data_IF_717327627022
#
_entry.id   IF_717327627022
#
_cell.length_a   1.000
_cell.length_b   1.000
_cell.length_c   1.000
_cell.angle_alpha   90.00
_cell.angle_beta   90.00
_cell.angle_gamma   90.00
#
_symmetry.space_group_name_H-M   'P 1'
#
loop_
_entity.id
_entity.type
_entity.pdbx_description
1 polymer ?
#
# COMPACT_ATOMS: atom_id res chain seq x y z
N UNK A 1 7.75 65.89 8.98
CA UNK A 1 8.74 67.09 8.87
C UNK A 1 8.18 67.91 10.31
N UNK A 2 8.83 67.66 11.23
CA UNK A 2 10.34 69.06 11.79
C UNK A 2 9.24 70.20 12.50
N UNK A 3 9.40 70.33 13.74
CA UNK A 3 11.13 70.47 14.36
C UNK A 3 10.57 71.11 16.27
N UNK A 4 10.97 70.92 16.99
CA UNK A 4 12.30 71.59 17.70
C UNK A 4 11.64 73.04 18.29
N UNK A 5 12.35 73.28 19.61
CA UNK A 5 13.38 73.16 20.59
C UNK A 5 13.05 74.09 22.49
N UNK A 6 13.87 73.29 22.78
CA UNK A 6 14.27 74.09 24.06
C UNK A 6 14.62 76.01 24.58
N UNK A 7 14.60 76.56 25.69
CA UNK A 7 15.24 77.38 26.46
C UNK A 7 14.55 77.39 27.88
N UNK A 8 15.11 77.20 28.91
CA UNK A 8 15.87 77.56 29.77
C UNK A 8 16.22 78.12 31.04
N UNK A 9 16.66 77.42 32.32
CA UNK A 9 17.22 78.10 33.81
C UNK A 9 16.05 79.10 34.00
N UNK A 10 15.93 78.60 35.87
CA UNK A 10 16.14 78.96 37.00
C UNK A 10 16.78 80.19 37.43
N UNK A 11 15.74 80.21 38.96
CA UNK A 11 16.22 81.09 39.78
C UNK A 11 15.21 81.07 41.60
N UNK A 12 15.13 80.17 41.93
CA UNK A 12 15.84 80.36 43.82
C UNK A 12 15.22 81.86 44.26
N UNK A 13 14.87 81.61 45.53
CA UNK A 13 15.33 82.05 46.84
C UNK A 13 14.48 80.96 47.69
N UNK A 14 15.28 80.74 48.80
CA UNK A 14 16.58 81.20 50.07
C UNK A 14 16.29 80.64 50.87
N UNK A 15 17.31 79.28 51.58
CA UNK A 15 18.66 79.88 52.87
C UNK A 15 18.68 79.96 53.62
N UNK A 16 19.47 78.63 54.14
CA UNK A 16 20.28 79.40 55.32
C UNK A 16 21.40 78.46 55.37
N UNK A 17 22.53 79.47 55.54
CA UNK A 17 24.08 78.60 55.22
C UNK A 17 24.62 78.35 56.98
N UNK A 18 25.58 76.77 56.54
CA UNK A 18 26.72 77.38 57.28
C UNK A 18 27.39 75.46 57.07
N UNK A 19 28.11 75.73 56.74
CA UNK A 19 29.93 74.47 56.98
C UNK A 19 29.64 73.13 57.69
N UNK A 20 29.26 72.44 56.67
CA UNK A 20 30.45 71.29 57.44
C UNK A 20 30.98 70.66 56.13
N UNK A 21 32.09 70.35 56.76
CA UNK A 21 33.18 69.65 55.94
C UNK A 21 32.71 68.11 55.10
N UNK A 22 33.16 67.36 54.62
CA UNK A 22 32.91 65.87 54.15
C UNK A 22 33.73 65.33 55.55
N UNK A 23 32.74 64.78 55.73
CA UNK A 23 32.53 63.67 56.86
C UNK A 23 32.01 62.04 56.41
N UNK A 24 33.28 61.61 55.82
CA UNK A 24 33.57 60.10 55.44
C UNK A 24 32.42 59.68 55.51
N UNK A 25 31.57 58.74 54.90
CA UNK A 25 30.59 57.49 55.50
C UNK A 25 31.15 56.88 54.56
N UNK A 26 32.85 56.30 54.43
CA UNK A 26 32.98 55.24 54.31
C UNK A 26 33.05 54.83 55.95
N UNK A 27 32.42 53.81 56.53
CA UNK A 27 31.95 53.53 57.62
C UNK A 27 32.92 51.99 57.11
N UNK A 28 33.75 51.06 57.51
CA UNK A 28 33.91 49.34 57.06
C UNK A 28 32.80 49.00 56.95
N UNK A 29 31.58 48.58 57.19
CA UNK A 29 30.49 48.45 56.83
C UNK A 29 29.70 49.09 55.45
N UNK A 30 30.17 50.54 55.18
CA UNK A 30 30.14 50.90 53.84
C UNK A 30 30.74 50.32 52.64
N UNK A 31 31.94 50.29 53.25
CA UNK A 31 33.09 49.61 52.11
C UNK A 31 33.02 48.28 51.81
N UNK A 32 32.23 47.17 52.97
CA UNK A 32 31.97 46.29 52.66
C UNK A 32 30.99 45.50 51.90
N UNK A 33 29.84 46.92 51.68
CA UNK A 33 28.48 47.17 50.95
C UNK A 33 28.99 47.24 49.62
N UNK A 34 29.64 48.61 49.29
CA UNK A 34 30.17 48.89 48.29
C UNK A 34 31.22 47.78 47.47
N UNK A 35 32.27 46.68 48.21
CA UNK A 35 32.82 45.88 47.86
C UNK A 35 31.70 44.81 47.49
N UNK A 36 30.53 44.23 48.41
CA UNK A 36 29.37 43.12 48.10
C UNK A 36 29.00 43.83 46.62
N UNK A 37 28.57 44.93 46.62
CA UNK A 37 27.47 45.55 45.69
C UNK A 37 28.44 45.76 44.17
N UNK A 38 29.56 45.87 44.41
CA UNK A 38 31.03 46.03 43.26
C UNK A 38 31.12 44.35 42.58
N UNK A 39 31.17 43.21 43.60
CA UNK A 39 31.32 42.04 43.38
C UNK A 39 30.10 40.99 43.13
N UNK A 40 28.83 41.77 43.05
CA UNK A 40 27.67 41.19 42.94
C UNK A 40 27.49 40.18 41.94
N UNK A 41 27.93 40.98 40.57
CA UNK A 41 27.67 40.47 39.06
C UNK A 41 29.08 39.61 39.07
N UNK A 42 29.92 39.37 39.58
CA UNK A 42 31.23 38.53 39.95
C UNK A 42 30.82 37.46 40.45
N UNK A 43 30.23 37.38 41.73
CA UNK A 43 29.92 36.72 42.98
C UNK A 43 28.19 35.91 41.87
N UNK A 44 27.69 36.72 40.89
CA UNK A 44 26.67 35.34 40.38
C UNK A 44 27.32 34.98 39.41
N UNK A 45 28.44 35.43 38.61
CA UNK A 45 28.95 34.80 37.69
C UNK A 45 30.18 33.39 38.62
N UNK A 46 30.17 33.89 38.93
CA UNK A 46 31.49 32.63 39.93
C UNK A 46 30.35 31.30 40.70
N UNK A 47 29.22 32.39 41.21
CA UNK A 47 27.96 31.10 41.45
C UNK A 47 27.39 30.32 40.32
N UNK A 48 26.97 30.76 39.06
CA UNK A 48 26.71 30.11 37.87
C UNK A 48 27.68 29.56 37.65
N UNK A 49 29.07 29.87 37.59
CA UNK A 49 30.18 28.78 37.07
C UNK A 49 30.03 27.69 37.83
N UNK A 50 30.14 28.33 39.20
CA UNK A 50 30.58 26.91 40.24
C UNK A 50 29.25 26.03 39.83
N UNK A 51 28.38 26.47 39.54
CA UNK A 51 26.66 25.21 39.84
C UNK A 51 27.21 24.65 38.25
N UNK A 52 27.78 25.64 37.46
CA UNK A 52 27.78 24.90 35.91
C UNK A 52 28.51 23.73 36.04
N UNK A 53 29.85 24.14 36.62
CA UNK A 53 30.91 23.22 36.55
C UNK A 53 30.48 21.80 37.57
N UNK A 54 29.71 22.07 38.51
CA UNK A 54 29.21 20.86 39.53
C UNK A 54 28.31 20.21 38.65
N UNK A 55 27.47 21.18 37.87
CA UNK A 55 26.49 19.89 36.91
C UNK A 55 27.23 19.19 35.43
N UNK A 56 28.45 19.69 35.13
CA UNK A 56 29.50 19.30 34.49
C UNK A 56 29.87 17.85 34.90
N UNK A 57 30.25 18.10 36.27
CA UNK A 57 31.31 17.17 36.82
C UNK A 57 30.27 16.13 36.85
N UNK A 58 29.24 16.39 37.77
CA UNK A 58 27.55 15.15 37.55
C UNK A 58 27.70 14.53 36.41
N UNK A 59 27.59 15.23 35.35
CA UNK A 59 27.24 14.80 33.78
C UNK A 59 28.16 13.91 33.39
N UNK A 60 29.59 13.85 33.63
CA UNK A 60 30.22 12.93 33.29
C UNK A 60 30.94 11.97 34.22
N UNK A 61 30.44 12.02 35.22
CA UNK A 61 30.30 10.96 36.32
C UNK A 61 29.24 10.05 36.43
N UNK A 62 27.94 10.39 35.76
CA UNK A 62 26.65 9.90 35.59
C UNK A 62 27.07 8.89 34.54
N UNK A 63 26.81 9.74 33.24
CA UNK A 63 28.03 8.92 32.00
C UNK A 63 28.31 7.54 31.94
N UNK A 64 29.50 7.81 33.04
CA UNK A 64 30.54 6.66 33.07
C UNK A 64 29.86 5.17 33.83
N UNK A 65 29.13 5.90 34.93
CA UNK A 65 28.42 5.32 35.68
C UNK A 65 27.15 4.00 34.54
N UNK A 66 26.73 4.42 33.86
CA UNK A 66 25.69 4.37 33.31
C UNK A 66 25.76 3.02 32.60
N UNK A 67 27.29 3.34 31.76
CA UNK A 67 28.26 2.84 30.62
C UNK A 67 28.80 1.41 31.04
N UNK A 68 28.94 1.73 32.77
CA UNK A 68 29.51 0.51 33.19
C UNK A 68 28.09 -0.66 33.43
N UNK A 69 27.07 -0.50 33.14
CA UNK A 69 25.52 -1.25 32.90
C UNK A 69 24.92 -0.43 34.93
N UNK A 70 25.33 0.39 35.63
CA UNK A 70 24.33 0.86 36.93
C UNK A 70 23.21 1.56 36.75
N UNK A 71 22.36 1.33 37.00
CA UNK A 71 20.71 1.62 36.85
C UNK A 71 20.11 2.83 37.71
N UNK A 72 19.11 3.29 37.52
CA UNK A 72 18.48 4.72 38.33
C UNK A 72 18.25 4.36 39.05
N UNK A 73 17.68 3.00 39.22
CA UNK A 73 17.03 2.42 41.06
C UNK A 73 18.14 1.93 41.42
N UNK A 74 19.68 1.61 41.24
CA UNK A 74 20.49 1.40 42.04
C UNK A 74 20.86 2.85 42.34
N UNK A 75 21.62 3.50 41.21
CA UNK A 75 22.02 4.81 41.88
C UNK A 75 21.63 5.78 42.69
N UNK A 76 20.23 5.55 42.79
CA UNK A 76 19.55 6.72 43.89
C UNK A 76 19.61 5.91 45.15
N UNK A 77 19.80 4.46 45.12
CA UNK A 77 19.70 3.65 46.65
C UNK A 77 21.44 4.10 46.72
N UNK A 78 22.65 3.95 46.23
CA UNK A 78 23.92 3.93 45.95
C UNK A 78 24.03 5.29 46.65
N UNK A 79 23.74 6.83 46.35
CA UNK A 79 23.48 8.16 46.80
C UNK A 79 22.87 8.04 48.35
N UNK A 80 21.96 7.29 48.28
CA UNK A 80 21.70 7.70 49.68
C UNK A 80 21.89 7.00 51.05
N UNK A 81 23.52 5.95 50.22
CA UNK A 81 24.23 4.91 51.45
C UNK A 81 25.53 5.80 51.45
N UNK A 82 25.54 7.31 51.12
CA UNK A 82 26.83 7.90 50.67
C UNK A 82 27.98 7.69 50.43
N UNK A 83 27.80 6.70 48.84
CA UNK A 83 28.54 6.24 48.17
C UNK A 83 29.58 6.85 46.72
N UNK A 84 28.40 8.11 46.45
CA UNK A 84 29.01 8.96 45.80
C UNK A 84 28.92 10.18 46.14
N UNK A 85 30.24 10.82 46.82
CA UNK A 85 30.03 12.11 47.56
C UNK A 85 29.76 13.48 47.22
N UNK A 86 30.13 13.22 45.37
CA UNK A 86 30.33 13.69 44.16
C UNK A 86 28.72 13.87 43.62
N UNK A 87 27.73 13.31 44.23
CA UNK A 87 26.43 13.94 43.69
C UNK A 87 25.69 13.83 45.05
N UNK A 88 25.93 14.25 46.28
CA UNK A 88 25.33 14.80 47.23
C UNK A 88 25.02 15.79 47.28
N UNK A 89 25.55 17.10 46.24
CA UNK A 89 25.26 18.39 46.63
C UNK A 89 23.49 18.38 45.74
N UNK A 90 23.18 19.53 45.72
CA UNK A 90 21.35 20.27 44.87
C UNK A 90 21.66 20.52 43.90
N UNK A 91 22.90 20.51 43.31
CA UNK A 91 22.85 20.73 42.00
C UNK A 91 23.22 19.39 41.11
N UNK A 92 24.48 18.01 41.34
CA UNK A 92 24.43 17.14 41.30
C UNK A 92 22.58 16.57 41.09
N UNK A 93 21.92 16.43 42.43
CA UNK A 93 20.46 16.32 42.52
C UNK A 93 19.85 16.38 41.57
N UNK A 94 19.92 17.51 40.66
CA UNK A 94 19.27 18.03 39.69
C UNK A 94 19.11 16.95 38.20
N UNK A 95 20.67 17.03 37.69
CA UNK A 95 21.02 16.65 37.11
C UNK A 95 21.03 15.56 37.11
N UNK A 96 21.51 14.51 38.50
CA UNK A 96 20.96 13.16 38.26
C UNK A 96 19.73 12.47 37.91
N UNK A 97 18.52 13.34 38.20
CA UNK A 97 17.34 13.33 38.46
C UNK A 97 16.87 13.36 37.03
N UNK A 98 17.22 14.58 36.03
CA UNK A 98 17.13 14.77 34.42
C UNK A 98 17.82 13.41 34.06
N UNK A 99 18.68 13.24 34.40
CA UNK A 99 19.35 11.73 33.43
C UNK A 99 18.34 10.84 33.71
N UNK A 100 18.17 10.76 35.34
CA UNK A 100 16.95 9.65 35.74
C UNK A 100 15.42 9.45 34.83
N UNK A 101 15.26 10.85 34.63
CA UNK A 101 14.07 10.89 33.55
C UNK A 101 14.44 10.68 32.37
N UNK A 102 15.72 10.59 31.65
CA UNK A 102 15.96 10.30 30.17
C UNK A 102 15.75 8.94 30.23
N UNK A 103 16.89 8.19 31.35
CA UNK A 103 16.59 6.71 31.32
C UNK A 103 15.43 6.00 31.11
N UNK A 104 14.72 6.50 32.41
CA UNK A 104 13.15 6.02 32.62
C UNK A 104 12.22 6.50 30.89
N UNK A 105 12.34 7.22 30.15
CA UNK A 105 11.92 7.50 29.06
C UNK A 105 12.32 6.29 28.35
N UNK A 106 13.78 6.36 28.12
CA UNK A 106 14.36 4.82 26.94
C UNK A 106 13.50 3.81 27.09
N UNK A 107 13.56 3.30 28.88
CA UNK A 107 13.19 1.93 29.39
C UNK A 107 11.57 1.98 28.76
N UNK A 108 10.93 3.47 28.91
CA UNK A 108 9.74 3.04 28.77
C UNK A 108 9.37 3.03 27.14
N UNK A 109 10.39 3.67 25.86
CA UNK A 109 10.11 3.66 24.72
C UNK A 109 10.22 2.08 24.16
N UNK A 110 11.40 1.42 24.32
CA UNK A 110 12.12 0.03 23.98
C UNK A 110 10.61 -1.01 24.48
N UNK A 111 10.11 -0.81 25.67
CA UNK A 111 8.76 -1.56 26.00
C UNK A 111 8.13 -1.46 24.85
N UNK A 112 7.15 -0.19 24.73
CA UNK A 112 6.58 0.45 23.71
C UNK A 112 6.76 -0.55 22.37
N UNK A 113 7.94 0.15 22.03
CA UNK A 113 8.28 -1.12 21.05
C UNK A 113 8.50 -2.44 21.05
N UNK A 114 8.59 -3.04 22.04
CA UNK A 114 8.46 -4.26 22.19
C UNK A 114 6.82 -4.99 22.24
N UNK A 115 6.00 -4.20 22.46
CA UNK A 115 4.59 -4.48 22.66
C UNK A 115 3.80 -4.16 21.38
N UNK A 116 4.56 -3.32 20.45
CA UNK A 116 3.65 -2.85 18.92
C UNK A 116 3.26 -3.64 18.33
N UNK A 117 3.58 -4.35 18.36
CA UNK A 117 2.17 -5.82 17.53
C UNK A 117 1.27 -5.92 18.56
N UNK A 118 0.74 -5.48 19.36
CA UNK A 118 -0.53 -5.52 20.77
C UNK A 118 -1.43 -4.01 19.98
N UNK A 119 -0.47 -3.09 19.44
CA UNK A 119 -1.42 -1.97 18.57
C UNK A 119 -2.34 -2.47 17.51
N UNK A 120 -3.63 -2.26 17.95
CA UNK A 120 -4.70 -2.79 16.93
C UNK A 120 -5.62 -1.69 16.61
N UNK A 121 -5.32 -0.19 15.81
CA UNK A 121 -5.63 0.56 16.10
C UNK A 121 -7.59 1.04 15.22
N UNK A 122 -7.87 -0.20 14.85
CA UNK A 122 -8.53 -0.49 13.99
C UNK A 122 -9.47 -1.64 14.07
N UNK A 123 -9.53 -2.50 14.95
CA UNK A 123 -10.30 -3.72 15.82
C UNK A 123 -11.44 -3.25 16.97
N UNK A 124 -12.42 -3.76 16.87
CA UNK A 124 -13.94 -2.96 17.58
C UNK A 124 -14.20 -1.68 17.27
N UNK A 125 -14.04 -0.86 18.36
CA UNK A 125 -14.48 0.77 18.39
C UNK A 125 -12.87 1.36 18.23
N UNK A 126 -12.06 0.98 18.02
CA UNK A 126 -10.95 1.19 17.83
C UNK A 126 -10.17 2.07 18.68
N UNK A 127 -8.68 2.15 18.72
CA UNK A 127 -8.03 2.55 19.71
C UNK A 127 -6.99 3.58 19.12
N UNK A 128 -6.95 4.75 19.64
CA UNK A 128 -5.64 5.57 19.43
C UNK A 128 -4.47 5.16 20.05
N UNK A 129 -3.36 6.01 19.62
CA UNK A 129 -2.48 5.38 20.18
C UNK A 129 -2.09 5.98 22.02
N UNK A 130 -2.52 6.89 22.27
CA UNK A 130 -2.41 7.51 23.02
C UNK A 130 -3.07 6.63 24.72
N UNK A 131 -4.42 6.33 24.16
CA UNK A 131 -5.10 5.09 24.69
C UNK A 131 -3.98 3.97 25.22
N UNK A 132 -3.63 3.18 23.81
CA UNK A 132 -2.86 1.90 23.89
C UNK A 132 -1.94 2.31 24.85
N UNK A 133 -1.23 3.37 24.55
CA UNK A 133 0.30 3.66 25.18
C UNK A 133 0.21 3.61 26.96
N UNK A 134 -1.45 4.45 27.34
CA UNK A 134 -1.37 4.23 28.45
C UNK A 134 -2.13 2.91 28.89
N UNK A 135 -2.01 2.21 27.98
CA UNK A 135 -2.59 0.91 28.40
C UNK A 135 -1.56 0.05 29.31
N UNK A 136 -0.56 0.29 28.77
CA UNK A 136 0.57 -1.07 28.13
C UNK A 136 0.70 -1.11 29.76
N UNK A 137 1.54 -2.80 30.18
CA UNK A 137 2.04 -2.30 31.94
C UNK A 137 3.47 -3.35 30.88
N UNK A 138 4.26 -3.53 31.90
CA UNK A 138 5.69 -4.34 31.71
C UNK A 138 5.04 -6.04 32.08
N UNK A 139 5.90 -6.71 32.14
CA UNK A 139 6.11 -8.29 32.48
C UNK A 139 6.05 -8.57 34.40
N UNK A 140 6.09 -7.18 35.27
CA UNK A 140 5.93 -7.07 36.39
C UNK A 140 4.16 -6.15 37.08
N UNK A 141 3.96 -6.22 35.98
CA UNK A 141 2.53 -5.38 35.83
C UNK A 141 2.25 -3.91 36.20
N UNK A 142 3.55 -3.29 36.13
CA UNK A 142 3.37 -1.91 36.15
C UNK A 142 3.13 -1.26 35.04
N UNK A 143 2.69 0.24 34.87
CA UNK A 143 2.36 0.85 34.09
C UNK A 143 3.92 1.09 32.91
N UNK A 144 3.84 1.05 31.60
CA UNK A 144 5.01 1.14 31.00
C UNK A 144 5.11 3.30 31.26
N UNK A 145 4.62 3.45 30.72
CA UNK A 145 4.41 4.95 31.40
C UNK A 145 4.46 5.44 32.80
N UNK A 146 5.58 5.86 33.35
CA UNK A 146 5.97 5.92 34.81
C UNK A 146 4.89 7.39 35.23
N UNK A 147 3.98 7.12 36.49
CA UNK A 147 3.37 7.85 36.72
C UNK A 147 4.85 9.31 37.25
N UNK A 148 4.24 10.35 36.35
CA UNK A 148 4.87 11.61 36.50
C UNK A 148 4.49 12.63 37.77
N UNK A 149 3.48 12.09 38.54
CA UNK A 149 3.26 12.90 39.68
C UNK A 149 4.03 12.52 40.94
N UNK A 150 4.43 14.14 41.33
CA UNK A 150 5.66 13.65 42.75
C UNK A 150 6.76 13.32 42.36
N UNK A 151 7.33 13.62 41.25
CA UNK A 151 8.83 13.38 41.00
C UNK A 151 9.21 14.65 40.85
N UNK A 152 10.07 14.88 40.65
CA UNK A 152 11.09 16.08 40.80
C UNK A 152 11.05 17.13 38.83
N UNK A 153 11.37 17.85 39.24
CA UNK A 153 11.48 18.87 37.98
C UNK A 153 12.29 18.46 37.14
N UNK A 154 13.22 18.32 37.30
CA UNK A 154 14.25 17.65 36.28
C UNK A 154 13.81 16.71 35.90
N UNK A 155 13.71 15.63 36.61
CA UNK A 155 13.00 13.96 36.45
C UNK A 155 12.04 14.66 34.88
N UNK A 156 11.24 15.67 34.98
CA UNK A 156 9.83 15.62 33.88
C UNK A 156 10.35 16.09 33.11
N UNK A 157 11.66 17.13 33.31
CA UNK A 157 11.67 17.36 32.32
C UNK A 157 13.16 16.32 31.26
N UNK A 158 13.91 15.77 32.25
CA UNK A 158 14.78 14.96 31.63
C UNK A 158 13.41 13.76 30.88
N UNK A 159 12.70 13.10 31.63
CA UNK A 159 11.60 12.36 30.53
C UNK A 159 10.96 12.99 29.33
N UNK A 160 10.57 14.47 29.81
CA UNK A 160 9.52 15.02 28.54
C UNK A 160 10.69 15.57 27.22
N UNK A 161 11.68 15.34 27.50
CA UNK A 161 13.05 16.01 26.59
C UNK A 161 13.07 14.68 25.51
N UNK A 162 13.17 13.42 26.26
CA UNK A 162 13.50 12.02 25.40
C UNK A 162 11.97 11.71 24.64
N UNK A 163 10.87 11.49 25.64
CA UNK A 163 9.70 10.84 25.57
C UNK A 163 8.93 11.53 24.33
N UNK A 164 9.07 12.93 24.38
CA UNK A 164 8.33 14.22 23.94
C UNK A 164 8.14 13.59 22.31
N UNK A 165 10.10 13.78 22.18
CA UNK A 165 9.99 13.48 20.56
C UNK A 165 10.21 11.89 20.03
N UNK A 166 9.84 11.14 20.34
CA UNK A 166 9.51 9.82 20.89
C UNK A 166 7.94 9.97 20.07
N UNK A 167 7.27 10.35 21.26
CA UNK A 167 5.58 10.16 20.95
C UNK A 167 5.32 11.27 19.93
N UNK A 168 6.11 12.60 19.33
CA UNK A 168 5.48 13.32 18.58
C UNK A 168 5.45 12.51 17.13
N UNK A 169 6.33 11.78 17.02
CA UNK A 169 6.81 10.90 15.64
C UNK A 169 6.01 10.42 15.49
N UNK A 170 5.53 8.96 16.97
CA UNK A 170 4.40 7.72 16.63
C UNK A 170 3.15 8.72 16.16
N UNK A 171 2.84 9.88 17.10
CA UNK A 171 1.39 10.08 16.75
C UNK A 171 1.29 11.08 15.19
N UNK A 172 2.07 11.28 14.76
CA UNK A 172 2.42 11.64 13.44
C UNK A 172 2.21 10.33 12.23
N UNK A 173 2.70 9.20 12.73
CA UNK A 173 2.52 8.12 11.91
C UNK A 173 1.35 7.32 12.09
N UNK A 174 0.59 7.61 13.50
CA UNK A 174 -0.69 6.98 13.75
C UNK A 174 -1.37 8.12 13.21
N UNK A 175 -1.30 9.03 12.71
CA UNK A 175 -2.58 9.86 11.80
C UNK A 175 -2.33 9.23 10.49
N UNK A 176 -0.88 9.28 9.83
CA UNK A 176 -0.85 9.02 8.66
C UNK A 176 -0.91 7.54 8.03
N UNK A 177 -1.24 7.05 8.90
CA UNK A 177 -1.17 5.21 9.46
C UNK A 177 -3.37 5.14 8.92
N UNK A 178 -4.09 6.08 9.70
CA UNK A 178 -5.27 6.43 10.07
C UNK A 178 -5.90 7.69 8.91
N UNK A 179 -5.40 7.84 8.32
CA UNK A 179 -5.49 8.79 7.22
C UNK A 179 -5.37 7.90 6.21
N UNK A 180 -4.51 7.13 5.68
CA UNK A 180 -4.66 5.83 4.90
C UNK A 180 -5.78 4.61 4.78
N UNK A 181 -5.54 4.40 6.18
CA UNK A 181 -6.66 3.73 5.90
C UNK A 181 -7.95 3.77 5.68
N UNK A 182 -8.54 5.45 6.19
CA UNK A 182 -9.53 5.86 5.74
C UNK A 182 -9.99 6.34 4.63
N UNK A 183 -8.75 6.79 3.98
CA UNK A 183 -9.02 6.97 2.47
C UNK A 183 -8.99 5.80 1.64
N UNK A 184 -8.39 4.68 2.19
CA UNK A 184 -8.60 3.50 1.08
C UNK A 184 -9.94 2.45 1.41
N UNK A 185 -10.73 3.29 2.91
CA UNK A 185 -12.05 2.78 2.90
C UNK A 185 -13.58 3.72 2.02
N UNK A 186 -12.76 4.95 2.17
CA UNK A 186 -13.16 5.70 1.18
C UNK A 186 -13.52 5.72 -0.46
N UNK A 187 -12.18 5.20 -0.65
CA UNK A 187 -11.67 4.58 -2.27
C UNK A 187 -12.83 3.29 -2.67
N UNK A 188 -12.14 2.59 -1.58
CA UNK A 188 -13.08 1.32 -1.96
C UNK A 188 -14.82 1.34 -1.96
N UNK A 189 -15.51 2.14 -0.78
CA UNK A 189 -16.85 2.65 -1.04
C UNK A 189 -16.74 3.65 -2.20
N UNK A 190 -16.31 4.13 -2.95
CA UNK A 190 -16.25 4.58 -4.23
C UNK A 190 -16.18 3.94 -5.56
N UNK A 191 -15.89 2.59 -5.05
CA UNK A 191 -15.47 1.95 -6.34
C UNK A 191 -16.84 1.27 -6.22
N UNK A 192 -16.90 0.79 -5.03
CA UNK A 192 -18.03 -0.56 -5.33
C UNK A 192 -19.16 0.24 -5.70
N UNK A 193 -19.50 1.71 -5.23
CA UNK A 193 -20.47 2.36 -5.92
C UNK A 193 -20.11 2.77 -7.70
N UNK A 194 -19.27 3.18 -7.82
CA UNK A 194 -19.31 3.28 -9.52
C UNK A 194 -19.24 1.74 -10.33
N UNK A 195 -18.75 0.97 -9.28
CA UNK A 195 -19.08 -0.31 -9.95
C UNK A 195 -20.64 -0.85 -10.45
N UNK A 196 -21.31 -0.66 -9.48
CA UNK A 196 -22.89 -1.09 -8.88
C UNK A 196 -23.60 0.11 -10.70
N UNK A 197 -23.11 1.63 -10.33
CA UNK A 197 -23.38 2.31 -11.61
C UNK A 197 -22.76 1.82 -13.20
N UNK A 198 -22.03 1.59 -13.11
CA UNK A 198 -21.01 0.34 -14.36
C UNK A 198 -22.06 -0.26 -15.02
N UNK A 199 -22.37 -1.26 -13.79
CA UNK A 199 -23.49 -2.32 -14.67
C UNK A 199 -25.05 -1.73 -15.23
N UNK A 200 -25.66 -0.74 -15.20
CA UNK A 200 -26.25 -0.27 -15.64
C UNK A 200 -26.71 0.89 -16.21
N UNK A 201 -25.09 1.16 -16.87
CA UNK A 201 -24.64 2.48 -17.72
C UNK A 201 -25.09 1.84 -18.93
N UNK A 202 -25.74 2.81 -19.91
CA UNK A 202 -25.96 2.92 -21.74
C UNK A 202 -24.74 3.56 -22.12
N UNK A 203 -24.20 4.19 -21.89
CA UNK A 203 -23.11 4.96 -22.66
C UNK A 203 -22.25 5.82 -21.47
N UNK A 204 -21.12 4.30 -21.45
CA UNK A 204 -19.85 5.38 -20.44
C UNK A 204 -19.46 6.10 -21.11
N UNK A 205 -19.45 6.50 -21.75
CA UNK A 205 -18.33 7.27 -23.23
C UNK A 205 -18.88 8.73 -22.18
N UNK A 206 -20.05 8.93 -22.14
CA UNK A 206 -20.61 10.60 -21.59
C UNK A 206 -20.92 10.04 -20.27
N UNK A 207 -21.47 8.80 -19.36
CA UNK A 207 -22.67 9.10 -18.12
C UNK A 207 -21.21 8.58 -16.96
N UNK A 208 -20.16 8.17 -17.60
CA UNK A 208 -19.29 8.03 -16.01
C UNK A 208 -18.87 8.93 -15.30
N UNK A 209 -17.91 9.73 -15.80
CA UNK A 209 -17.64 11.09 -15.34
C UNK A 209 -19.16 12.21 -14.50
N UNK A 210 -20.39 11.89 -15.07
CA UNK A 210 -21.04 12.76 -14.46
C UNK A 210 -21.81 11.62 -13.35
N UNK A 211 -21.49 10.27 -13.42
CA UNK A 211 -22.18 9.35 -12.00
C UNK A 211 -20.50 10.23 -10.71
N UNK A 212 -19.49 9.93 -11.70
CA UNK A 212 -18.44 9.87 -10.72
C UNK A 212 -18.02 11.30 -10.02
N UNK A 213 -19.01 12.64 -10.72
CA UNK A 213 -18.86 13.79 -10.24
C UNK A 213 -20.02 14.18 -8.89
N UNK A 214 -21.14 12.89 -8.51
CA UNK A 214 -21.37 12.52 -7.31
C UNK A 214 -20.74 12.63 -6.29
N UNK A 215 -19.86 12.19 -6.22
CA UNK A 215 -19.31 11.67 -4.99
C UNK A 215 -18.32 13.10 -4.80
N UNK A 216 -18.11 14.11 -5.46
CA UNK A 216 -17.55 15.29 -5.20
C UNK A 216 -18.59 16.28 -4.41
N UNK A 217 -18.59 15.84 -3.55
CA UNK A 217 -19.76 16.69 -2.26
C UNK A 217 -18.82 17.67 -1.74
N UNK A 218 -19.18 18.65 -1.21
CA UNK A 218 -19.18 19.55 -0.79
C UNK A 218 -19.02 19.43 0.67
N UNK A 219 -18.20 19.65 1.55
CA UNK A 219 -18.23 19.69 3.33
C UNK A 219 -18.79 20.90 3.79
N UNK A 220 -19.25 20.65 4.91
CA UNK A 220 -18.97 21.78 6.02
C UNK A 220 -18.13 22.58 6.10
N UNK A 221 -18.07 23.88 6.10
CA UNK A 221 -17.45 24.73 6.28
C UNK A 221 -16.35 24.60 7.35
N UNK A 222 -15.06 23.99 8.32
CA UNK A 222 -14.51 23.93 9.27
C UNK A 222 -14.17 25.42 9.84
N UNK A 223 -14.02 25.84 11.07
CA UNK A 223 -13.36 26.88 11.52
C UNK A 223 -11.53 26.52 11.24
N UNK A 224 -11.10 27.59 10.79
CA UNK A 224 -9.31 27.07 10.49
C UNK A 224 -8.78 27.02 9.17
N UNK A 225 -9.99 26.45 8.22
CA UNK A 225 -9.96 25.69 7.13
C UNK A 225 -9.56 27.12 6.06
N UNK A 226 -9.40 27.32 4.98
CA UNK A 226 -9.64 28.07 4.10
C UNK A 226 -9.66 27.50 2.82
N UNK A 227 -11.01 28.22 2.22
CA UNK A 227 -11.49 27.49 0.92
C UNK A 227 -12.56 26.12 0.79
N UNK A 228 -13.12 26.34 -0.23
CA UNK A 228 -14.14 24.75 -0.24
C UNK A 228 -13.42 23.25 -0.22
N UNK A 229 -13.84 22.47 0.69
CA UNK A 229 -13.45 20.89 1.60
C UNK A 229 -14.64 20.69 0.47
N UNK A 230 -13.83 19.42 0.00
CA UNK A 230 -14.81 18.50 -0.80
C UNK A 230 -14.78 17.28 -0.18
N UNK A 231 -15.95 16.06 -0.40
CA UNK A 231 -15.17 14.62 0.25
C UNK A 231 -14.06 14.00 -0.81
N UNK A 232 -14.61 14.09 -2.06
CA UNK A 232 -13.39 13.85 -2.86
C UNK A 232 -13.14 14.89 -3.80
N UNK A 233 -11.66 14.90 -3.79
CA UNK A 233 -10.82 15.90 -4.44
C UNK A 233 -11.37 15.68 -5.77
N UNK A 234 -10.50 16.22 -6.64
CA UNK A 234 -10.49 16.05 -8.45
C UNK A 234 -9.35 15.30 -8.78
N UNK A 235 -8.55 15.19 -7.91
CA UNK A 235 -7.74 13.79 -7.65
C UNK A 235 -7.75 12.91 -7.37
N UNK A 236 -8.57 12.62 -6.20
CA UNK A 236 -9.10 11.62 -5.87
C UNK A 236 -9.66 10.77 -6.53
N UNK A 237 -10.97 11.76 -7.54
CA UNK A 237 -11.63 10.93 -8.44
C UNK A 237 -10.67 10.48 -9.81
N UNK A 238 -9.66 11.25 -9.93
CA UNK A 238 -8.97 10.66 -11.16
C UNK A 238 -8.20 8.97 -10.64
N UNK A 239 -8.35 9.23 -9.59
CA UNK A 239 -7.59 7.90 -8.85
C UNK A 239 -8.98 6.64 -8.89
N UNK A 240 -9.67 7.24 -8.65
CA UNK A 240 -11.01 6.14 -8.35
C UNK A 240 -11.18 5.68 -9.59
N UNK A 241 -11.27 6.58 -11.02
CA UNK A 241 -11.31 6.17 -12.40
C UNK A 241 -10.31 5.20 -12.63
N UNK A 242 -9.09 5.25 -12.21
CA UNK A 242 -7.65 4.78 -12.65
C UNK A 242 -7.83 2.92 -12.24
N UNK A 243 -7.66 3.18 -10.92
CA UNK A 243 -8.30 2.13 -10.06
C UNK A 243 -9.56 1.52 -10.16
N UNK A 244 -10.55 1.91 -10.67
CA UNK A 244 -12.07 0.70 -11.20
C UNK A 244 -11.96 0.26 -12.45
N UNK A 245 -10.68 1.11 -13.48
CA UNK A 245 -10.50 0.34 -14.90
C UNK A 245 -9.75 -0.65 -14.34
N UNK A 246 -8.66 -0.76 -13.25
CA UNK A 246 -7.31 -1.63 -12.97
C UNK A 246 -8.29 -2.56 -12.50
N UNK A 247 -9.55 -2.41 -10.97
CA UNK A 247 -10.61 -3.24 -10.88
C UNK A 247 -10.87 -4.47 -12.08
N UNK A 248 -11.86 -3.46 -12.71
CA UNK A 248 -12.23 -4.65 -13.71
C UNK A 248 -11.47 -5.41 -14.80
N UNK A 249 -10.18 -4.93 -15.64
CA UNK A 249 -9.29 -5.70 -15.51
C UNK A 249 -8.70 -6.82 -15.15
N UNK A 250 -8.53 -6.97 -13.93
CA UNK A 250 -8.00 -7.87 -12.89
C UNK A 250 -9.15 -8.94 -13.20
N UNK A 251 -10.77 -8.64 -12.84
CA UNK A 251 -12.11 -9.85 -13.12
C UNK A 251 -12.37 -9.70 -14.26
N UNK A 252 -12.14 -9.35 -15.25
CA UNK A 252 -12.64 -8.93 -16.43
C UNK A 252 -11.89 -10.94 -17.17
N UNK A 253 -13.38 -11.71 -17.51
CA UNK A 253 -13.01 -12.76 -18.37
C UNK A 253 -13.59 -13.13 -19.83
N UNK A 254 -14.22 -11.86 -20.11
CA UNK A 254 -14.69 -11.39 -21.43
C UNK A 254 -13.66 -10.09 -22.12
N UNK A 255 -13.73 -9.95 -23.59
CA UNK A 255 -13.15 -8.95 -23.98
C UNK A 255 -14.09 -8.15 -23.92
N UNK A 256 -15.53 -8.36 -23.93
CA UNK A 256 -16.42 -7.24 -23.44
C UNK A 256 -16.09 -6.42 -21.87
N UNK A 257 -15.72 -7.30 -20.83
CA UNK A 257 -14.92 -6.16 -19.72
C UNK A 257 -14.55 -5.81 -20.06
N UNK A 258 -13.45 -5.91 -20.90
CA UNK A 258 -12.00 -5.27 -21.05
C UNK A 258 -12.15 -3.99 -21.65
N UNK A 259 -13.47 -3.92 -22.67
CA UNK A 259 -13.40 -3.10 -23.30
C UNK A 259 -14.60 -2.12 -22.41
N UNK A 260 -15.31 -2.39 -21.46
CA UNK A 260 -15.65 -1.38 -20.16
C UNK A 260 -14.42 -0.64 -19.32
N UNK A 261 -13.88 -1.62 -19.02
CA UNK A 261 -12.45 -0.90 -18.30
C UNK A 261 -11.90 0.04 -19.46
N UNK A 262 -11.35 -0.07 -20.83
CA UNK A 262 -11.19 0.81 -21.87
C UNK A 262 -12.01 2.26 -21.75
N UNK A 263 -13.14 1.74 -21.78
CA UNK A 263 -14.16 3.25 -22.07
C UNK A 263 -14.11 3.64 -20.78
N UNK A 264 -13.87 3.16 -19.70
CA UNK A 264 -13.98 4.39 -18.40
C UNK A 264 -12.39 5.41 -18.27
N UNK A 265 -11.26 4.64 -19.30
CA UNK A 265 -10.05 5.75 -19.29
C UNK A 265 -9.99 6.72 -20.50
N UNK A 266 -11.19 5.71 -21.91
CA UNK A 266 -11.25 7.36 -22.89
C UNK A 266 -12.40 8.30 -22.58
N UNK A 267 -13.52 7.82 -21.63
CA UNK A 267 -14.38 8.45 -21.07
C UNK A 267 -13.69 10.05 -20.89
N UNK A 268 -15.09 11.14 -21.67
CA UNK A 268 -14.43 12.41 -21.40
C UNK A 268 -14.92 12.95 -20.03
N UNK A 269 -13.98 13.48 -19.68
CA UNK A 269 -13.92 14.11 -18.04
C UNK A 269 -15.11 15.45 -18.04
N UNK A 270 -15.36 16.20 -19.03
CA UNK A 270 -15.41 17.71 -19.10
C UNK A 270 -14.60 18.57 -19.42
N UNK A 271 -15.46 19.51 -18.81
CA UNK A 271 -14.70 21.28 -18.90
C UNK A 271 -14.30 21.15 -17.25
N UNK A 272 -12.87 21.65 -17.32
CA UNK A 272 -12.36 22.00 -15.78
C UNK A 272 -12.67 23.72 -15.27
N UNK A 273 -12.21 23.94 -14.36
CA UNK A 273 -12.32 25.36 -13.59
C UNK A 273 -12.55 26.72 -14.17
N UNK A 274 -11.80 26.08 -15.68
CA UNK A 274 -10.88 27.44 -16.34
C UNK A 274 -11.85 27.24 -17.78
N UNK A 275 -12.56 26.28 -17.88
CA UNK A 275 -13.17 26.57 -19.17
C UNK A 275 -12.77 25.01 -20.35
N UNK A 276 -11.39 25.14 -19.89
CA UNK A 276 -10.61 24.12 -20.78
C UNK A 276 -11.11 22.61 -20.67
N UNK A 277 -11.36 21.78 -22.06
CA UNK A 277 -12.10 20.51 -21.78
C UNK A 277 -10.79 19.46 -21.99
N UNK A 278 -11.02 18.87 -20.55
CA UNK A 278 -10.16 18.01 -19.68
C UNK A 278 -9.77 16.50 -20.41
N UNK A 279 -10.68 16.61 -21.42
CA UNK A 279 -10.61 14.78 -22.22
C UNK A 279 -10.19 13.63 -21.58
N UNK A 280 -10.37 12.57 -22.11
CA UNK A 280 -9.88 11.54 -21.16
C UNK A 280 -8.87 11.65 -19.91
N UNK A 281 -8.58 10.27 -19.26
CA UNK A 281 -7.26 9.93 -18.48
C UNK A 281 -6.33 9.62 -19.87
N UNK A 282 -6.63 8.82 -21.01
CA UNK A 282 -5.74 8.77 -22.09
C UNK A 282 -5.21 10.20 -22.86
N UNK A 283 -5.89 10.71 -22.46
CA UNK A 283 -4.95 12.23 -23.28
C UNK A 283 -4.10 13.04 -21.23
N UNK A 284 -3.85 12.17 -20.60
CA UNK A 284 -3.31 12.79 -19.45
C UNK A 284 -2.48 11.74 -19.65
N UNK A 285 -0.73 12.52 -20.17
CA UNK A 285 1.04 12.14 -20.18
C UNK A 285 0.94 11.47 -18.91
N UNK A 286 0.11 10.18 -18.02
CA UNK A 286 0.32 9.74 -16.99
C UNK A 286 0.95 8.38 -17.30
N UNK A 287 2.11 7.78 -16.72
CA UNK A 287 2.50 6.52 -16.88
C UNK A 287 2.25 5.26 -16.30
N UNK A 288 1.19 5.52 -15.62
CA UNK A 288 0.06 4.54 -14.95
C UNK A 288 -1.15 4.38 -15.54
N UNK A 289 -1.83 5.39 -16.50
CA UNK A 289 -2.78 5.05 -17.48
C UNK A 289 -2.44 4.58 -18.47
N UNK A 290 -1.01 4.65 -19.58
CA UNK A 290 -0.44 4.00 -20.42
C UNK A 290 -0.10 2.97 -20.05
N UNK A 291 0.20 2.24 -19.09
CA UNK A 291 0.39 1.04 -18.35
C UNK A 291 -0.70 0.52 -18.25
N UNK A 292 -1.62 1.16 -18.05
CA UNK A 292 -3.39 0.06 -17.85
C UNK A 292 -3.68 -0.26 -18.91
N UNK A 293 -3.50 0.98 -19.78
CA UNK A 293 -4.27 0.62 -21.18
C UNK A 293 -3.34 -0.42 -21.85
N UNK A 294 -1.81 -0.52 -21.75
CA UNK A 294 -1.06 -1.84 -22.31
C UNK A 294 -1.86 -3.23 -21.89
N UNK A 295 -1.69 -3.33 -20.32
CA UNK A 295 -2.29 -4.18 -19.72
C UNK A 295 -4.11 -4.77 -20.40
N UNK A 296 -4.15 -3.64 -20.75
CA UNK A 296 -5.70 -4.51 -21.00
C UNK A 296 -5.67 -4.54 -22.68
N UNK A 297 -4.97 -4.08 -23.72
CA UNK A 297 -4.77 -4.36 -24.62
C UNK A 297 -3.71 -6.10 -24.66
N UNK A 298 -3.23 -6.05 -24.23
CA UNK A 298 -2.31 -7.51 -24.12
C UNK A 298 -3.40 -8.87 -23.42
N UNK A 299 -4.36 -8.15 -22.30
CA UNK A 299 -5.27 -9.57 -21.90
C UNK A 299 -6.08 -9.59 -22.97
N UNK A 300 -6.65 -8.89 -24.12
CA UNK A 300 -7.34 -8.68 -24.99
C UNK A 300 -6.97 -9.92 -25.55
N UNK A 301 -5.71 -8.93 -26.14
CA UNK A 301 -5.17 -10.18 -27.33
C UNK A 301 -5.19 -11.84 -26.47
N UNK A 302 -4.96 -12.16 -25.83
CA UNK A 302 -4.82 -13.71 -24.64
C UNK A 302 -6.29 -14.18 -24.39
N UNK A 303 -7.32 -12.88 -24.57
CA UNK A 303 -8.30 -14.20 -24.49
C UNK A 303 -9.45 -13.84 -26.09
N UNK A 304 -8.62 -13.33 -26.81
CA UNK A 304 -8.84 -13.77 -28.24
C UNK A 304 -8.48 -14.76 -28.88
N UNK A 305 -6.52 -14.90 -28.48
CA UNK A 305 -5.93 -16.02 -29.14
C UNK A 305 -6.95 -17.49 -28.46
N UNK A 306 -7.08 -17.07 -26.82
CA UNK A 306 -7.91 -18.57 -26.14
C UNK A 306 -9.27 -19.31 -26.88
N UNK A 307 -10.05 -17.99 -27.08
CA UNK A 307 -11.36 -17.81 -28.24
C UNK A 307 -11.31 -18.75 -29.12
N UNK A 308 -9.88 -18.26 -29.70
CA UNK A 308 -9.88 -19.61 -31.19
C UNK A 308 -9.16 -20.50 -31.08
N UNK A 309 -8.43 -20.66 -29.94
CA UNK A 309 -7.67 -22.05 -29.75
C UNK A 309 -9.06 -22.65 -29.32
N UNK A 310 -9.59 -22.37 -28.48
CA UNK A 310 -10.99 -22.93 -27.65
C UNK A 310 -12.10 -23.77 -28.83
N UNK A 311 -12.36 -22.62 -29.75
CA UNK A 311 -13.21 -23.33 -30.58
C UNK A 311 -12.39 -23.95 -31.85
N UNK A 312 -11.12 -23.77 -31.99
CA UNK A 312 -9.88 -24.47 -32.86
C UNK A 312 -10.24 -26.42 -32.14
N UNK A 313 -10.16 -26.28 -31.13
CA UNK A 313 -10.15 -27.64 -30.59
C UNK A 313 -11.68 -28.19 -30.18
N UNK A 314 -12.34 -27.74 -30.06
CA UNK A 314 -13.77 -28.20 -29.84
C UNK A 314 -14.08 -28.79 -31.29
N UNK A 315 -13.92 -27.67 -32.57
CA UNK A 315 -14.30 -28.48 -33.89
C UNK A 315 -13.94 -29.78 -34.38
N UNK A 316 -12.25 -29.63 -33.72
CA UNK A 316 -11.36 -31.16 -33.76
C UNK A 316 -12.34 -32.37 -33.09
N UNK A 317 -12.38 -32.01 -31.49
CA UNK A 317 -13.21 -32.86 -30.96
C UNK A 317 -14.78 -33.69 -31.20
N UNK A 318 -15.68 -32.41 -32.02
CA UNK A 318 -16.85 -32.64 -33.01
C UNK A 318 -16.51 -33.83 -33.87
N UNK A 319 -15.55 -33.56 -34.44
CA UNK A 319 -15.49 -34.09 -35.96
C UNK A 319 -14.68 -35.62 -35.37
N UNK A 320 -14.42 -35.91 -34.37
CA UNK A 320 -13.94 -37.11 -34.08
C UNK A 320 -15.11 -37.72 -33.40
N UNK A 321 -16.20 -36.96 -32.97
CA UNK A 321 -17.08 -37.76 -31.85
C UNK A 321 -17.42 -38.40 -33.23
N UNK A 322 -18.10 -37.79 -34.40
CA UNK A 322 -18.74 -37.49 -35.30
C UNK A 322 -18.61 -39.26 -36.04
N UNK A 323 -17.19 -39.26 -35.94
CA UNK A 323 -16.55 -40.40 -36.85
C UNK A 323 -16.55 -41.51 -35.66
N UNK A 324 -16.05 -41.67 -34.76
CA UNK A 324 -16.64 -42.89 -33.62
C UNK A 324 -17.84 -43.34 -33.36
N UNK A 325 -18.98 -42.49 -33.46
CA UNK A 325 -20.39 -42.72 -33.38
C UNK A 325 -20.37 -43.17 -34.82
N UNK A 326 -20.64 -42.97 -36.04
CA UNK A 326 -20.31 -43.78 -37.19
C UNK A 326 -20.25 -45.08 -37.12
N UNK A 327 -19.00 -45.07 -37.02
CA UNK A 327 -17.66 -46.50 -37.08
C UNK A 327 -18.07 -47.45 -36.10
N UNK A 328 -18.83 -46.96 -34.63
CA UNK A 328 -19.21 -47.93 -33.42
C UNK A 328 -20.19 -48.37 -33.65
N UNK A 329 -21.48 -47.69 -34.64
CA UNK A 329 -22.68 -48.17 -34.79
C UNK A 329 -22.65 -49.04 -35.93
N UNK A 330 -24.04 -49.67 -36.09
CA UNK A 330 -24.08 -50.36 -37.38
C UNK A 330 -24.13 -49.26 -38.18
N UNK A 331 -23.25 -50.19 -39.77
CA UNK A 331 -23.27 -49.41 -41.13
C UNK A 331 -24.16 -49.12 -41.52
N UNK A 332 -25.72 -48.49 -41.59
CA UNK A 332 -26.69 -48.54 -41.97
C UNK A 332 -26.73 -46.96 -43.14
N UNK A 333 -27.48 -47.17 -44.26
CA UNK A 333 -27.82 -45.69 -44.78
C UNK A 333 -27.96 -44.62 -43.50
N UNK A 334 -29.03 -45.05 -42.93
CA UNK A 334 -29.51 -43.92 -41.99
C UNK A 334 -28.30 -43.55 -41.35
N UNK A 335 -27.32 -44.27 -40.31
CA UNK A 335 -26.03 -43.90 -39.57
C UNK A 335 -25.33 -43.06 -40.78
N UNK A 336 -25.12 -43.35 -41.47
CA UNK A 336 -23.91 -42.52 -43.01
C UNK A 336 -24.75 -41.05 -42.98
N UNK A 337 -26.21 -41.04 -42.94
CA UNK A 337 -27.18 -39.74 -43.18
C UNK A 337 -26.72 -38.48 -42.21
N UNK A 338 -27.31 -39.33 -41.06
CA UNK A 338 -27.21 -38.60 -39.99
C UNK A 338 -25.15 -37.95 -39.68
N UNK A 339 -24.47 -38.86 -40.15
CA UNK A 339 -23.12 -38.41 -40.13
C UNK A 339 -22.79 -37.11 -41.02
N UNK A 340 -22.86 -37.21 -42.07
CA UNK A 340 -23.16 -36.39 -43.56
C UNK A 340 -24.09 -35.15 -42.93
N UNK A 341 -25.29 -35.02 -42.10
CA UNK A 341 -25.88 -33.83 -41.85
C UNK A 341 -25.35 -33.89 -40.20
N UNK A 342 -24.50 -34.08 -39.84
CA UNK A 342 -23.61 -33.66 -38.50
C UNK A 342 -22.32 -32.51 -39.33
N UNK A 343 -22.00 -33.27 -40.21
CA UNK A 343 -20.98 -32.43 -40.80
C UNK A 343 -21.29 -31.08 -41.23
N UNK A 344 -22.02 -31.31 -41.82
CA UNK A 344 -23.01 -30.08 -43.05
C UNK A 344 -23.31 -29.08 -41.83
N UNK A 345 -24.20 -29.86 -40.48
CA UNK A 345 -24.45 -28.51 -39.79
C UNK A 345 -23.18 -27.63 -39.36
N UNK A 346 -22.44 -28.52 -38.69
CA UNK A 346 -21.36 -28.64 -38.12
C UNK A 346 -19.83 -27.19 -38.78
N UNK A 347 -20.41 -27.21 -40.40
CA UNK A 347 -19.81 -26.40 -41.04
C UNK A 347 -17.89 -26.61 -41.30
N UNK A 348 -17.59 -27.80 -40.50
CA UNK A 348 -16.44 -28.26 -40.73
C UNK A 348 -15.43 -27.95 -41.69
N UNK A 349 -15.68 -27.33 -42.91
CA UNK A 349 -15.07 -27.06 -44.21
C UNK A 349 -15.04 -28.27 -45.26
N UNK A 350 -15.36 -29.40 -45.26
CA UNK A 350 -14.82 -30.50 -46.16
C UNK A 350 -16.07 -31.55 -47.04
N UNK A 351 -16.17 -30.91 -48.43
CA UNK A 351 -16.74 -32.04 -49.00
C UNK A 351 -15.74 -33.49 -49.00
N UNK A 352 -14.25 -33.27 -48.43
CA UNK A 352 -13.96 -34.48 -48.06
C UNK A 352 -14.15 -35.47 -46.94
N UNK A 353 -14.90 -34.38 -45.75
CA UNK A 353 -15.42 -35.34 -44.17
C UNK A 353 -16.56 -36.01 -45.13
N UNK A 354 -17.42 -35.40 -45.75
CA UNK A 354 -18.74 -35.95 -46.10
C UNK A 354 -17.90 -37.32 -47.38
N UNK A 355 -17.09 -36.96 -48.28
CA UNK A 355 -16.32 -38.23 -49.07
C UNK A 355 -16.28 -39.36 -48.30
N UNK A 356 -14.95 -39.10 -46.95
CA UNK A 356 -14.88 -39.46 -45.95
C UNK A 356 -15.87 -40.76 -45.66
N UNK A 357 -16.97 -40.04 -45.44
CA UNK A 357 -17.98 -40.97 -44.81
C UNK A 357 -18.54 -41.98 -45.54
N UNK A 358 -18.69 -41.38 -47.09
CA UNK A 358 -19.56 -42.55 -47.91
C UNK A 358 -18.17 -43.37 -48.63
N UNK A 359 -17.27 -43.09 -48.26
CA UNK A 359 -15.93 -44.06 -48.39
C UNK A 359 -15.83 -44.98 -47.21
N UNK A 360 -16.24 -44.94 -46.22
CA UNK A 360 -16.31 -45.72 -45.11
C UNK A 360 -17.60 -46.46 -45.24
N UNK A 361 -18.83 -45.97 -45.88
CA UNK A 361 -20.25 -46.51 -45.84
C UNK A 361 -19.76 -47.39 -47.17
N UNK A 362 -19.29 -47.42 -47.97
CA UNK A 362 -19.36 -48.26 -49.04
C UNK A 362 -18.53 -49.55 -49.01
N UNK A 363 -17.81 -49.94 -48.11
CA UNK A 363 -17.09 -51.18 -47.84
C UNK A 363 -17.33 -52.42 -48.92
N UNK A 364 -16.35 -52.23 -50.08
CA UNK A 364 -16.04 -52.95 -50.99
C UNK A 364 -15.11 -52.36 -51.83
N UNK A 365 -13.46 -52.99 -51.09
CA UNK A 365 -12.52 -53.26 -52.25
C UNK A 365 -11.29 -53.01 -51.10
N UNK A 366 -10.90 -54.02 -50.98
CA UNK A 366 -9.57 -54.45 -50.91
C UNK A 366 -9.20 -54.22 -49.59
N UNK A 367 -9.00 -54.46 -47.97
CA UNK A 367 -8.13 -53.51 -46.88
C UNK A 367 -6.78 -53.99 -46.80
N UNK A 368 -5.92 -53.13 -46.74
CA UNK A 368 -4.45 -53.79 -46.68
C UNK A 368 -4.45 -54.57 -44.96
N UNK A 369 -4.46 -55.53 -44.66
CA UNK A 369 -4.21 -56.20 -43.60
C UNK A 369 -3.07 -56.13 -42.83
N UNK A 370 -1.79 -55.62 -43.92
CA UNK A 370 -0.41 -55.85 -43.70
C UNK A 370 -0.22 -55.05 -42.24
N UNK A 371 0.82 -56.21 -41.11
CA UNK A 371 0.26 -55.63 -39.52
C UNK A 371 1.91 -54.24 -39.80
N UNK A 372 2.63 -54.79 -40.76
CA UNK A 372 3.89 -53.57 -41.07
C UNK A 372 3.11 -51.95 -41.55
N UNK A 373 1.62 -52.00 -42.11
CA UNK A 373 1.48 -51.28 -43.02
C UNK A 373 0.38 -50.34 -41.75
N UNK A 374 0.06 -51.26 -41.21
CA UNK A 374 -1.13 -50.13 -39.69
C UNK A 374 0.27 -49.98 -38.91
N UNK A 375 1.40 -50.73 -38.42
CA UNK A 375 1.77 -50.47 -37.46
C UNK A 375 2.77 -49.08 -37.96
N UNK A 376 2.96 -48.95 -39.42
CA UNK A 376 3.34 -47.56 -39.85
C UNK A 376 2.69 -46.75 -39.24
N UNK A 377 1.49 -46.56 -40.29
CA UNK A 377 0.32 -45.65 -40.43
C UNK A 377 0.03 -45.28 -38.51
N UNK A 378 -0.06 -46.31 -37.72
CA UNK A 378 0.00 -45.83 -35.97
C UNK A 378 0.87 -45.18 -36.04
N UNK A 379 2.77 -44.97 -36.00
CA UNK A 379 3.06 -44.56 -35.34
C UNK A 379 3.45 -43.17 -36.42
N UNK A 380 3.20 -42.90 -37.48
CA UNK A 380 3.05 -41.83 -38.28
C UNK A 380 1.72 -40.79 -37.40
N UNK A 381 0.81 -41.12 -36.46
CA UNK A 381 -0.49 -40.51 -35.90
C UNK A 381 0.29 -40.70 -34.82
N UNK A 382 0.93 -41.11 -33.95
CA UNK A 382 1.92 -41.09 -32.43
C UNK A 382 2.78 -39.68 -32.94
N UNK A 383 3.42 -39.76 -34.11
CA UNK A 383 5.02 -38.76 -34.17
C UNK A 383 3.99 -37.30 -34.74
N UNK A 384 2.73 -37.72 -34.67
CA UNK A 384 1.99 -35.85 -35.10
C UNK A 384 1.82 -35.18 -36.65
N UNK A 385 2.41 -36.95 -37.48
CA UNK A 385 2.52 -36.18 -38.73
C UNK A 385 0.82 -36.04 -39.43
N UNK A 386 -0.30 -35.73 -38.78
CA UNK A 386 -1.70 -35.43 -39.49
C UNK A 386 -1.79 -34.43 -38.09
N UNK A 387 -2.36 -33.44 -38.60
CA UNK A 387 -2.16 -31.77 -37.71
C UNK A 387 -4.31 -31.94 -37.49
N UNK A 388 -4.68 -32.74 -38.14
CA UNK A 388 -6.45 -32.71 -37.90
C UNK A 388 -6.81 -34.32 -37.73
N UNK A 389 -7.95 -34.72 -36.75
CA UNK A 389 -8.89 -35.87 -37.21
C UNK A 389 -8.96 -36.28 -38.70
N UNK A 390 -9.32 -35.01 -39.38
CA UNK A 390 -10.00 -35.46 -40.62
C UNK A 390 -8.71 -35.82 -41.51
N UNK A 391 -7.29 -35.51 -41.71
CA UNK A 391 -6.13 -35.59 -42.26
C UNK A 391 -5.88 -37.27 -41.76
N UNK A 392 -5.86 -37.29 -40.10
CA UNK A 392 -5.68 -39.42 -39.96
C UNK A 392 -6.42 -39.99 -40.97
N UNK A 393 -8.17 -39.27 -40.72
CA UNK A 393 -9.12 -40.15 -41.55
C UNK A 393 -8.78 -40.39 -43.19
N UNK A 394 -8.21 -39.22 -43.38
CA UNK A 394 -7.76 -38.93 -45.19
C UNK A 394 -6.92 -40.25 -45.35
N UNK A 395 -5.82 -40.10 -44.69
CA UNK A 395 -4.60 -41.18 -44.48
C UNK A 395 -4.91 -42.29 -44.62
N UNK A 396 -5.63 -42.50 -43.68
CA UNK A 396 -6.08 -44.45 -43.74
C UNK A 396 -6.83 -44.17 -44.83
N UNK A 397 -7.82 -43.65 -45.30
CA UNK A 397 -8.38 -44.04 -46.94
C UNK A 397 -7.45 -44.28 -47.46
N UNK A 398 -6.64 -43.52 -47.77
CA UNK A 398 -5.18 -43.32 -49.20
C UNK A 398 -4.31 -44.79 -48.41
N UNK A 399 -4.00 -45.12 -47.69
CA UNK A 399 -2.83 -46.08 -47.43
C UNK A 399 -4.12 -47.39 -47.19
N UNK A 400 -5.29 -47.36 -47.29
CA UNK A 400 -6.29 -48.38 -47.26
C UNK A 400 -6.29 -49.37 -46.14
N UNK A 401 -6.30 -48.81 -45.06
CA UNK A 401 -6.34 -49.51 -43.74
C UNK A 401 -7.58 -49.48 -43.40
N UNK A 402 -7.80 -50.78 -42.49
CA UNK A 402 -9.24 -51.13 -42.17
C UNK A 402 -9.55 -50.36 -41.10
N UNK A 403 -11.38 -50.09 -41.46
CA UNK A 403 -11.89 -49.11 -40.99
C UNK A 403 -11.87 -49.25 -38.93
N UNK A 404 -11.77 -50.31 -38.88
CA UNK A 404 -12.12 -51.15 -37.55
C UNK A 404 -10.52 -50.40 -36.60
N UNK A 405 -9.42 -49.70 -37.57
CA UNK A 405 -8.86 -49.21 -36.46
C UNK A 405 -8.51 -47.78 -36.23
N UNK A 406 -9.46 -47.13 -36.64
CA UNK A 406 -9.45 -45.77 -36.71
C UNK A 406 -10.03 -45.47 -35.41
N UNK A 407 -10.80 -45.76 -34.74
CA UNK A 407 -11.01 -45.72 -33.26
C UNK A 407 -9.28 -45.82 -32.38
N UNK A 408 -8.62 -46.61 -32.97
CA UNK A 408 -7.49 -46.43 -32.35
C UNK A 408 -6.59 -45.40 -32.81
N UNK A 409 -6.61 -45.07 -33.83
CA UNK A 409 -5.62 -44.13 -34.73
C UNK A 409 -6.16 -42.51 -34.46
N UNK A 410 -7.62 -42.68 -34.11
CA UNK A 410 -8.09 -41.20 -33.66
C UNK A 410 -7.56 -40.80 -32.00
N UNK A 411 -7.51 -42.44 -31.59
CA UNK A 411 -7.53 -42.15 -30.10
C UNK A 411 -6.04 -42.08 -29.61
N UNK A 412 -4.90 -42.38 -30.54
CA UNK A 412 -3.35 -42.35 -30.40
C UNK A 412 -3.18 -40.80 -31.37
N UNK A 413 -3.86 -39.95 -32.03
CA UNK A 413 -4.10 -38.70 -32.06
C UNK A 413 -4.35 -37.69 -30.97
N UNK A 414 -4.96 -38.37 -30.57
CA UNK A 414 -5.61 -37.62 -29.49
C UNK A 414 -4.56 -37.47 -28.63
N UNK A 415 -4.03 -38.77 -28.09
CA UNK A 415 -2.85 -38.78 -27.00
C UNK A 415 -1.80 -38.03 -27.48
N UNK A 416 -1.27 -38.05 -28.55
CA UNK A 416 -0.15 -37.29 -28.98
C UNK A 416 -0.71 -35.85 -29.30
N UNK A 417 -1.88 -34.65 -29.59
CA UNK A 417 -2.27 -33.67 -29.87
C UNK A 417 -2.22 -33.26 -28.21
N UNK A 418 -3.31 -34.05 -26.73
CA UNK A 418 -2.35 -33.93 -25.19
C UNK A 418 -1.26 -33.90 -24.95
N UNK A 419 -0.02 -34.04 -25.12
CA UNK A 419 1.37 -34.59 -25.25
C UNK A 419 1.82 -33.83 -25.62
N UNK A 420 1.83 -32.94 -26.74
CA UNK A 420 1.83 -31.53 -27.34
C UNK A 420 1.27 -30.41 -26.98
N UNK A 421 0.40 -30.64 -26.67
CA UNK A 421 -0.54 -29.30 -25.73
C UNK A 421 0.06 -29.14 -23.94
N UNK A 422 0.53 -29.76 -23.83
CA UNK A 422 1.15 -30.02 -22.38
C UNK A 422 2.71 -29.80 -22.78
N UNK A 423 2.97 -29.64 -24.05
CA UNK A 423 4.74 -29.19 -24.27
C UNK A 423 5.62 -30.45 -23.80
N UNK A 424 5.13 -31.59 -24.26
CA UNK A 424 6.02 -32.65 -24.05
C UNK A 424 6.07 -33.31 -25.12
#
# INVERSE_FOLDING_TARGET
MAYRSKISRNRYYGSTFAGRVATSRETPLTDIVDAINRNTGKLERYASNYVEGKKDAADKYLEGYYATGGTPENLSNEILTGKHPELENMYAKTAIDTHNGRFMAAKAITEIERLKDTYKPFDGDGQTWNEWVKSLVDENGHAVIPNLEGKSKGFNTGFATVFGEYRANSLVDDAEMRGNYWNAKKQEAGMSYMHTRLMTMNNIGTDYWAQLETLNTQLPNVSGLTGKQYYFTTEEMNQLAINHASWVLSTATTTQELDKAMSILTADRGIGKGGNALGSLMNTKRKDVAELVESINNKKVSLTNQARADIEYNEKQDVKTIFNDFLSGDMTVENRDKAIEAIKKGNFGEPRLIEAVNSFYNKNRFTNTDPANIDTFYKEVLTGQYDSPSDVITAMLDKNIPTDKLGTALSYWSYWNSDNDKGK
#
